data_IF_791068328161
#
_entry.id   IF_791068328161
#
_cell.length_a   1.000
_cell.length_b   1.000
_cell.length_c   1.000
_cell.angle_alpha   90.00
_cell.angle_beta   90.00
_cell.angle_gamma   90.00
#
_symmetry.space_group_name_H-M   'P 1'
#
loop_
_entity.id
_entity.type
_entity.pdbx_description
1 polymer ?
#
# COMPACT_ATOMS: atom_id res chain seq x y z
N UNK A 1 -3.22 -5.08 -1.39
CA UNK A 1 -3.48 -4.91 -2.69
C UNK A 1 -3.20 -6.74 -3.43
N UNK A 2 -2.06 -7.18 -3.26
CA UNK A 2 -1.95 -8.44 -3.87
C UNK A 2 -2.35 -9.87 -3.33
N UNK A 3 -2.61 -9.86 -1.82
CA UNK A 3 -4.12 -10.47 -1.82
C UNK A 3 -5.23 -10.83 -2.21
N UNK A 4 -5.64 -9.36 -2.19
CA UNK A 4 -6.96 -8.86 -2.52
C UNK A 4 -6.83 -9.25 -4.51
N UNK A 5 -6.11 -9.11 -5.29
CA UNK A 5 -5.93 -9.37 -6.36
C UNK A 5 -6.02 -10.88 -6.87
N UNK A 6 -5.60 -11.57 -6.20
CA UNK A 6 -5.44 -12.94 -5.66
C UNK A 6 -6.83 -13.66 -5.82
N UNK A 7 -7.46 -13.17 -4.44
CA UNK A 7 -8.64 -13.79 -3.71
C UNK A 7 -9.69 -12.80 -5.34
N UNK A 8 -9.77 -11.81 -5.80
CA UNK A 8 -10.95 -11.64 -6.95
C UNK A 8 -10.25 -12.42 -7.84
N UNK A 9 -9.11 -12.97 -8.57
CA UNK A 9 -9.05 -13.78 -9.25
C UNK A 9 -9.44 -15.26 -8.86
N UNK A 10 -9.22 -16.46 -8.02
CA UNK A 10 -10.12 -16.94 -7.56
C UNK A 10 -11.48 -17.26 -7.48
N UNK A 11 -12.22 -16.42 -7.00
CA UNK A 11 -13.54 -15.81 -7.01
C UNK A 11 -14.39 -15.95 -8.19
N UNK A 12 -13.38 -14.98 -9.54
CA UNK A 12 -13.53 -14.57 -10.74
C UNK A 12 -13.99 -16.06 -11.58
N UNK A 13 -12.55 -17.29 -11.59
CA UNK A 13 -12.31 -18.30 -11.99
C UNK A 13 -13.21 -19.68 -11.46
N UNK A 14 -13.91 -19.44 -10.18
CA UNK A 14 -14.97 -19.88 -9.51
C UNK A 14 -16.43 -19.95 -9.96
N UNK A 15 -16.46 -18.32 -10.16
CA UNK A 15 -17.88 -18.46 -10.85
C UNK A 15 -17.92 -18.71 -12.19
N UNK A 16 -16.35 -18.76 -12.91
CA UNK A 16 -16.41 -19.23 -14.34
C UNK A 16 -17.26 -20.81 -14.41
N UNK A 17 -15.78 -21.11 -13.90
CA UNK A 17 -15.68 -22.64 -13.53
C UNK A 17 -17.62 -23.27 -13.67
N UNK A 18 -18.18 -22.39 -12.38
CA UNK A 18 -19.56 -23.23 -12.04
C UNK A 18 -20.55 -22.83 -13.37
N UNK A 19 -19.99 -21.78 -14.08
CA UNK A 19 -20.96 -21.25 -15.05
C UNK A 19 -20.98 -21.74 -16.49
N UNK A 20 -19.64 -22.90 -16.63
CA UNK A 20 -19.77 -23.86 -17.69
C UNK A 20 -20.09 -24.78 -17.17
N UNK A 21 -19.72 -25.37 -16.34
CA UNK A 21 -20.72 -26.69 -15.61
C UNK A 21 -21.94 -26.90 -15.69
N UNK A 22 -22.49 -25.16 -15.46
CA UNK A 22 -23.93 -24.92 -15.44
C UNK A 22 -24.09 -25.20 -17.37
N UNK A 23 -23.68 -24.64 -17.87
CA UNK A 23 -24.38 -24.84 -19.71
C UNK A 23 -24.12 -26.11 -19.65
N UNK A 24 -22.83 -26.68 -19.80
CA UNK A 24 -22.52 -28.24 -20.27
C UNK A 24 -23.58 -28.92 -19.69
N UNK A 25 -24.43 -29.03 -18.56
CA UNK A 25 -25.04 -29.87 -17.65
C UNK A 25 -26.37 -29.49 -18.85
N UNK A 26 -26.97 -28.19 -19.17
CA UNK A 26 -27.94 -27.66 -19.59
C UNK A 26 -28.12 -28.42 -21.32
N UNK A 27 -27.03 -28.53 -21.76
CA UNK A 27 -26.62 -28.88 -23.15
C UNK A 27 -26.90 -30.62 -23.37
N UNK A 28 -26.53 -31.18 -22.32
CA UNK A 28 -26.84 -32.52 -21.99
C UNK A 28 -27.93 -32.70 -22.07
N UNK A 29 -29.09 -32.00 -21.31
CA UNK A 29 -30.39 -32.10 -20.52
C UNK A 29 -30.78 -31.95 -22.62
N UNK A 30 -30.69 -31.18 -22.90
CA UNK A 30 -31.50 -30.73 -24.62
C UNK A 30 -30.97 -31.53 -25.35
N UNK A 31 -30.05 -32.12 -25.13
CA UNK A 31 -29.23 -33.15 -26.16
C UNK A 31 -30.75 -34.30 -26.13
N UNK A 32 -30.31 -34.89 -24.82
CA UNK A 32 -31.78 -36.18 -24.44
C UNK A 32 -33.13 -36.05 -24.41
N UNK A 33 -33.19 -34.67 -24.73
CA UNK A 33 -35.05 -34.18 -25.04
C UNK A 33 -34.75 -33.77 -26.41
N UNK A 34 -33.59 -33.79 -27.16
CA UNK A 34 -33.94 -33.05 -28.74
C UNK A 34 -34.20 -31.88 -28.62
N UNK A 35 -34.29 -30.78 -27.68
CA UNK A 35 -34.77 -29.77 -28.24
C UNK A 35 -33.49 -28.75 -29.03
N UNK A 36 -34.20 -28.87 -30.22
CA UNK A 36 -33.26 -28.03 -31.27
C UNK A 36 -33.77 -26.72 -31.29
N UNK A 37 -34.87 -26.08 -30.58
CA UNK A 37 -34.94 -24.96 -30.71
C UNK A 37 -35.48 -23.86 -29.99
N UNK A 38 -35.45 -22.79 -29.25
CA UNK A 38 -35.81 -22.21 -28.27
C UNK A 38 -37.25 -22.59 -27.92
N UNK A 39 -37.50 -22.99 -26.92
CA UNK A 39 -38.85 -23.12 -26.30
C UNK A 39 -39.62 -21.88 -25.54
N UNK A 40 -38.56 -20.73 -25.13
CA UNK A 40 -39.15 -19.54 -24.28
C UNK A 40 -38.67 -18.47 -24.85
N UNK A 41 -39.51 -17.32 -24.47
CA UNK A 41 -39.62 -16.05 -24.74
C UNK A 41 -38.95 -15.02 -23.92
N UNK A 42 -38.40 -15.99 -22.91
CA UNK A 42 -37.24 -15.44 -21.46
C UNK A 42 -35.87 -14.43 -22.32
N UNK A 43 -35.70 -13.62 -21.91
CA UNK A 43 -33.98 -13.69 -22.57
C UNK A 43 -33.15 -14.70 -21.75
N UNK A 44 -32.21 -14.85 -22.26
CA UNK A 44 -30.62 -15.97 -22.14
C UNK A 44 -30.39 -15.41 -20.56
N UNK A 45 -30.27 -14.34 -20.35
CA UNK A 45 -29.74 -13.86 -19.38
C UNK A 45 -30.25 -13.96 -17.78
N UNK A 46 -32.10 -13.80 -17.82
CA UNK A 46 -32.75 -13.76 -17.19
C UNK A 46 -33.63 -14.82 -16.75
N UNK A 47 -33.07 -15.78 -17.17
CA UNK A 47 -33.44 -17.55 -17.14
C UNK A 47 -32.87 -18.23 -15.67
N UNK A 48 -32.74 -18.92 -15.17
CA UNK A 48 -32.37 -19.55 -14.40
C UNK A 48 -31.60 -21.22 -14.35
N UNK A 49 -30.41 -20.88 -13.96
CA UNK A 49 -29.55 -22.14 -14.71
C UNK A 49 -30.53 -23.93 -14.86
N UNK A 50 -32.15 -23.61 -13.90
CA UNK A 50 -32.60 -24.99 -13.92
C UNK A 50 -33.16 -25.09 -15.09
N UNK A 51 -33.23 -23.87 -16.04
CA UNK A 51 -34.32 -23.89 -17.05
C UNK A 51 -33.38 -23.15 -18.08
N UNK A 52 -31.84 -23.47 -18.29
CA UNK A 52 -31.27 -23.14 -19.49
C UNK A 52 -31.12 -23.68 -20.60
N UNK A 53 -31.63 -24.89 -20.21
CA UNK A 53 -31.60 -26.21 -21.48
C UNK A 53 -32.90 -25.81 -22.25
N UNK A 54 -34.22 -24.90 -22.30
CA UNK A 54 -35.09 -24.48 -22.89
C UNK A 54 -34.41 -23.68 -23.94
N UNK A 55 -33.07 -23.06 -23.51
CA UNK A 55 -32.57 -21.86 -24.97
C UNK A 55 -32.31 -23.20 -26.43
N UNK A 56 -32.08 -24.13 -25.93
CA UNK A 56 -31.62 -25.18 -26.87
C UNK A 56 -30.42 -25.73 -27.38
N UNK A 57 -30.13 -26.50 -27.94
CA UNK A 57 -28.81 -26.99 -28.23
C UNK A 57 -27.88 -26.08 -29.01
N UNK A 58 -28.29 -24.78 -30.12
CA UNK A 58 -27.64 -24.64 -30.84
C UNK A 58 -26.86 -23.15 -30.10
N UNK A 59 -27.74 -22.67 -29.15
CA UNK A 59 -27.56 -21.76 -28.53
C UNK A 59 -26.52 -21.81 -27.32
N UNK A 60 -26.87 -23.29 -27.04
CA UNK A 60 -25.97 -23.43 -25.56
C UNK A 60 -24.87 -23.77 -26.32
N UNK A 61 -24.56 -24.00 -27.60
CA UNK A 61 -23.07 -24.61 -27.62
C UNK A 61 -22.54 -23.52 -28.23
N UNK A 62 -22.81 -22.18 -29.14
CA UNK A 62 -22.85 -20.98 -29.26
C UNK A 62 -21.55 -20.13 -28.10
N UNK A 63 -22.98 -20.40 -26.70
CA UNK A 63 -22.83 -19.97 -25.54
C UNK A 63 -21.49 -20.24 -24.71
N UNK A 64 -21.47 -21.43 -24.70
CA UNK A 64 -20.08 -22.26 -24.16
C UNK A 64 -19.05 -22.03 -25.38
N UNK A 65 -18.99 -21.92 -26.20
CA UNK A 65 -17.52 -21.39 -27.61
C UNK A 65 -17.56 -20.04 -27.16
N UNK A 66 -17.98 -19.39 -26.79
CA UNK A 66 -18.18 -17.69 -26.34
C UNK A 66 -17.35 -17.22 -25.49
N UNK A 67 -17.91 -18.62 -24.29
CA UNK A 67 -17.47 -18.34 -22.42
C UNK A 67 -16.24 -18.87 -22.93
N UNK A 68 -15.69 -19.86 -23.32
CA UNK A 68 -14.74 -20.18 -23.60
C UNK A 68 -13.64 -19.63 -24.50
N UNK A 69 -14.16 -18.67 -25.11
CA UNK A 69 -13.42 -17.86 -25.78
C UNK A 69 -13.11 -16.55 -25.16
N UNK A 70 -14.16 -16.08 -24.73
CA UNK A 70 -14.00 -14.66 -23.44
C UNK A 70 -12.73 -14.72 -22.25
N UNK A 71 -12.80 -16.47 -21.40
CA UNK A 71 -12.88 -16.68 -20.23
C UNK A 71 -13.72 -16.04 -18.83
N UNK A 72 -13.29 -15.95 -17.50
CA UNK A 72 -13.37 -15.16 -16.66
C UNK A 72 -13.59 -13.78 -16.36
N UNK A 73 -14.90 -13.53 -16.34
CA UNK A 73 -15.39 -12.05 -16.13
C UNK A 73 -14.48 -11.53 -14.92
N UNK A 74 -13.78 -10.26 -15.54
CA UNK A 74 -13.58 -9.54 -14.11
C UNK A 74 -13.89 -7.88 -13.65
N UNK A 75 -14.76 -7.58 -12.54
CA UNK A 75 -14.98 -6.56 -12.48
C UNK A 75 -14.17 -5.62 -12.46
N UNK A 76 -14.76 -3.63 -12.84
CA UNK A 76 -13.92 -2.89 -12.86
C UNK A 76 -12.56 -2.63 -11.42
N UNK A 77 -13.30 -2.76 -10.34
CA UNK A 77 -12.04 -2.86 -9.58
C UNK A 77 -10.72 -3.45 -9.32
N UNK A 78 -11.17 -4.52 -9.85
CA UNK A 78 -10.25 -5.93 -10.46
C UNK A 78 -9.46 -5.09 -11.25
N UNK A 79 -9.48 -4.75 -12.54
CA UNK A 79 -8.20 -3.95 -13.13
C UNK A 79 -7.95 -2.70 -12.45
N UNK A 80 -8.42 -1.69 -11.90
CA UNK A 80 -7.69 -0.72 -11.39
C UNK A 80 -6.86 -1.04 -10.31
N UNK A 81 -7.17 -2.38 -9.75
CA UNK A 81 -6.20 -3.01 -8.51
C UNK A 81 -4.93 -3.77 -9.42
N UNK A 82 -4.93 -4.34 -10.45
CA UNK A 82 -4.02 -4.76 -10.90
C UNK A 82 -2.99 -3.75 -11.87
N UNK A 83 -3.55 -2.53 -12.37
CA UNK A 83 -3.10 -1.46 -12.49
C UNK A 83 -2.04 -0.52 -11.61
N UNK A 84 -2.94 -0.63 -10.34
CA UNK A 84 -2.11 0.13 -9.33
C UNK A 84 -1.17 -1.06 -8.66
N UNK A 85 -1.05 -2.23 -8.57
CA UNK A 85 -0.12 -3.16 -8.18
C UNK A 85 1.00 -2.77 -9.10
N UNK A 86 1.18 -2.75 -10.77
CA UNK A 86 1.76 -2.35 -11.80
C UNK A 86 2.60 -1.36 -10.92
N UNK A 87 2.00 -0.42 -10.60
CA UNK A 87 3.00 0.68 -10.27
C UNK A 87 3.52 0.84 -9.18
N UNK A 88 3.01 -0.15 -8.24
CA UNK A 88 3.67 -0.15 -6.74
C UNK A 88 4.49 -0.97 -6.95
N UNK A 89 5.16 -1.85 -8.03
CA UNK A 89 6.10 -2.91 -8.04
C UNK A 89 7.11 -2.25 -9.07
N UNK A 90 7.37 -1.39 -9.59
CA UNK A 90 8.56 -0.04 -9.53
C UNK A 90 9.03 0.34 -7.98
N UNK A 91 8.34 -0.06 -7.30
CA UNK A 91 9.14 0.86 -6.00
C UNK A 91 9.02 2.23 -5.75
N UNK A 92 9.62 2.74 -4.78
CA UNK A 92 9.90 4.00 -4.35
C UNK A 92 11.07 4.58 -5.03
N UNK A 93 10.72 5.44 -5.99
CA UNK A 93 11.42 6.37 -6.41
C UNK A 93 12.24 7.35 -5.32
N UNK A 94 13.62 7.76 -4.55
CA UNK A 94 14.66 8.82 -4.21
C UNK A 94 14.27 9.77 -4.63
N UNK A 95 13.02 10.65 -4.11
CA UNK A 95 13.17 12.12 -4.68
C UNK A 95 14.12 12.80 -3.81
N UNK A 96 15.15 13.34 -5.21
CA UNK A 96 16.36 13.97 -4.65
C UNK A 96 16.24 15.35 -4.26
N UNK A 97 15.06 15.38 -4.18
CA UNK A 97 14.78 16.88 -3.55
C UNK A 97 13.85 16.82 -2.14
N UNK A 98 13.62 15.56 -2.01
CA UNK A 98 12.71 15.11 -0.74
C UNK A 98 14.48 15.63 0.40
N UNK A 99 13.81 16.80 1.46
CA UNK A 99 14.87 17.45 2.97
C UNK A 99 14.20 17.08 4.09
N UNK A 100 14.83 16.35 4.79
CA UNK A 100 14.26 15.98 5.92
C UNK A 100 14.02 17.05 6.90
N UNK A 101 14.43 18.30 6.56
CA UNK A 101 14.68 19.14 7.30
C UNK A 101 14.93 20.54 6.43
N UNK A 102 14.33 21.97 6.71
CA UNK A 102 14.33 22.86 6.18
C UNK A 102 15.30 24.12 7.46
N UNK A 103 16.39 24.91 6.70
CA UNK A 103 16.89 26.17 7.46
C UNK A 103 15.91 27.05 7.11
N UNK A 104 15.11 27.37 8.88
CA UNK A 104 14.54 28.59 8.97
C UNK A 104 15.50 29.62 8.88
N UNK A 105 16.78 29.70 9.21
CA UNK A 105 18.13 30.58 8.81
C UNK A 105 19.21 30.16 9.01
N UNK A 106 19.66 30.69 8.14
CA UNK A 106 21.10 29.66 7.90
C UNK A 106 21.84 30.01 9.49
N UNK A 107 22.80 28.91 9.78
CA UNK A 107 23.59 29.13 10.48
C UNK A 107 24.55 30.01 10.94
N UNK A 108 24.64 31.07 11.62
CA UNK A 108 25.24 32.54 11.55
C UNK A 108 26.82 31.96 12.60
N UNK A 109 27.74 32.33 12.07
CA UNK A 109 29.33 32.22 12.36
C UNK A 109 29.38 32.94 13.88
N UNK A 110 30.20 32.38 14.70
CA UNK A 110 29.93 32.85 16.64
C UNK A 110 30.93 34.15 15.84
N UNK A 111 30.60 35.01 16.31
CA UNK A 111 31.02 36.42 16.70
C UNK A 111 31.79 36.69 17.58
N UNK A 112 31.26 35.91 18.82
CA UNK A 112 32.15 35.08 20.81
C UNK A 112 31.93 33.82 20.70
N UNK A 113 33.52 33.88 21.27
CA UNK A 113 33.70 32.56 22.10
C UNK A 113 33.57 32.40 23.38
N UNK A 114 32.20 31.41 23.50
CA UNK A 114 30.92 31.63 24.71
C UNK A 114 31.84 31.19 26.18
N UNK A 115 33.31 30.59 25.79
CA UNK A 115 34.42 30.25 26.62
C UNK A 115 35.15 29.68 26.28
N UNK A 116 36.23 29.55 27.39
CA UNK A 116 36.98 30.17 28.30
C UNK A 116 36.21 32.16 28.56
N UNK A 117 35.34 32.36 29.30
CA UNK A 117 35.46 34.10 29.76
C UNK A 117 36.92 34.26 30.35
N UNK A 118 38.07 34.39 29.69
CA UNK A 118 39.31 34.91 30.56
C UNK A 118 39.13 36.14 31.69
N UNK A 119 38.72 37.11 31.41
CA UNK A 119 38.24 38.48 32.58
C UNK A 119 37.58 38.07 33.39
N UNK A 120 36.50 36.85 33.19
CA UNK A 120 35.98 36.25 34.61
C UNK A 120 36.59 35.42 35.44
N UNK A 121 37.58 34.64 34.67
CA UNK A 121 38.39 33.38 35.21
C UNK A 121 39.57 34.50 35.75
N UNK A 122 40.26 35.61 35.35
CA UNK A 122 40.92 36.33 36.22
C UNK A 122 40.81 37.20 37.13
N UNK A 123 39.70 37.31 37.26
CA UNK A 123 38.53 38.26 38.85
C UNK A 123 38.55 37.06 39.69
N UNK A 124 37.84 36.02 39.59
CA UNK A 124 38.09 34.49 40.35
C UNK A 124 39.24 34.11 40.87
N UNK A 125 40.26 33.97 40.03
CA UNK A 125 41.02 33.60 40.79
C UNK A 125 42.40 34.41 41.26
N UNK A 126 41.74 36.62 41.52
CA UNK A 126 42.32 36.83 42.08
C UNK A 126 41.65 37.06 43.21
N UNK A 127 40.86 36.98 43.51
CA UNK A 127 40.10 36.68 44.74
C UNK A 127 40.29 35.58 45.26
N UNK A 128 40.57 34.43 44.71
CA UNK A 128 40.63 33.14 45.60
C UNK A 128 42.10 33.50 46.23
N UNK A 129 43.11 34.01 45.11
CA UNK A 129 44.40 34.17 45.71
C UNK A 129 44.60 35.41 46.66
N UNK A 130 44.03 36.83 46.69
CA UNK A 130 43.67 37.67 47.88
C UNK A 130 43.29 37.02 49.24
N UNK A 131 42.50 36.42 49.11
CA UNK A 131 41.70 35.61 51.04
C UNK A 131 42.77 34.42 51.14
N UNK A 132 43.22 33.74 50.30
CA UNK A 132 44.70 32.88 50.94
C UNK A 132 45.66 33.45 51.29
N UNK A 133 46.16 35.04 50.29
CA UNK A 133 47.43 35.46 50.93
C UNK A 133 46.96 36.00 52.30
N UNK A 134 46.27 36.54 52.21
CA UNK A 134 45.38 37.10 53.43
C UNK A 134 45.53 36.58 54.94
N UNK A 135 45.25 35.17 54.56
CA UNK A 135 44.99 34.50 55.62
C UNK A 135 46.72 33.91 56.09
N UNK A 136 47.36 33.88 55.05
CA UNK A 136 48.85 33.29 55.48
C UNK A 136 49.71 34.32 56.26
N UNK A 137 49.38 35.87 55.47
CA UNK A 137 49.67 36.77 55.92
C UNK A 137 49.15 37.10 58.44
N UNK A 138 48.03 36.77 58.02
CA UNK A 138 47.14 37.21 59.28
C UNK A 138 47.93 36.26 60.35
N UNK A 139 48.27 34.28 59.88
CA UNK A 139 48.74 33.46 60.93
C UNK A 139 50.22 33.47 60.80
N UNK A 140 51.24 34.07 60.14
CA UNK A 140 52.09 34.54 60.69
C UNK A 140 52.66 36.00 61.44
N UNK A 141 51.59 36.61 61.53
CA UNK A 141 51.46 37.91 61.99
C UNK A 141 51.14 37.46 63.52
N UNK A 142 50.18 36.68 63.94
CA UNK A 142 49.48 36.04 65.06
C UNK A 142 50.62 35.09 65.95
N UNK A 143 51.36 34.48 65.11
CA UNK A 143 52.36 33.67 65.59
C UNK A 143 54.05 34.32 66.04
N UNK A 144 53.99 35.46 66.55
CA UNK A 144 54.85 36.26 66.75
C UNK A 144 54.11 37.22 67.80
#
# INVERSE_FOLDING_TARGET
MKAQVKRQEEVAKAIYDRRMNSIEQALKIAEQHNISRSATDVPAEELPDSEMFLLGRPMLQARLENLQAVGPAFDLDYDQNRAMLNTLNVGPTLDPRFQTYRYLRTPEEPVKRDSPRRAFLMIMWGIVGGLIGAGVALTRRCSK
#
